data_IF_603548125408
#
_entry.id   IF_603548125408
#
_cell.length_a   1.000
_cell.length_b   1.000
_cell.length_c   1.000
_cell.angle_alpha   90.00
_cell.angle_beta   90.00
_cell.angle_gamma   90.00
#
_symmetry.space_group_name_H-M   'P 1'
#
loop_
_entity.id
_entity.type
_entity.pdbx_description
1 polymer ?
#
# COMPACT_ATOMS: atom_id res chain seq x y z
N UNK A 1 5.17 -21.57 -0.59
CA UNK A 1 4.59 -20.57 0.94
C UNK A 1 3.15 -20.65 -0.10
N UNK A 2 2.55 -20.46 0.27
CA UNK A 2 1.05 -19.59 0.04
C UNK A 2 1.22 -18.27 -0.40
N UNK A 3 0.62 -17.50 -1.23
CA UNK A 3 0.79 -15.97 -1.38
C UNK A 3 -0.46 -15.09 -0.50
N UNK A 4 0.04 -13.90 -0.10
CA UNK A 4 -0.94 -13.74 1.09
C UNK A 4 -1.38 -12.14 0.25
N UNK A 5 -1.96 -11.70 -0.12
CA UNK A 5 -2.54 -10.30 -1.06
C UNK A 5 -3.42 -9.34 0.08
N UNK A 6 -3.11 -8.14 0.55
CA UNK A 6 -3.11 -7.30 1.11
C UNK A 6 -3.47 -6.00 0.64
N UNK A 7 -5.02 -5.77 0.55
CA UNK A 7 -5.87 -4.60 0.00
C UNK A 7 -6.07 -3.11 0.93
N UNK A 8 -5.61 -2.51 0.79
CA UNK A 8 -5.47 -1.07 1.06
C UNK A 8 -6.38 0.16 0.36
N UNK A 9 -6.74 0.93 1.41
CA UNK A 9 -7.15 2.26 1.28
C UNK A 9 -6.51 2.91 1.92
N UNK A 10 -5.77 4.10 1.32
CA UNK A 10 -4.54 4.45 1.63
C UNK A 10 -5.00 6.98 2.23
N UNK A 11 -5.24 7.24 2.83
CA UNK A 11 -5.25 8.61 2.68
C UNK A 11 -3.83 9.23 2.91
N UNK A 12 -3.39 9.75 1.98
CA UNK A 12 -2.61 10.84 1.83
C UNK A 12 -2.33 12.18 2.93
N UNK A 13 -1.15 12.56 2.99
CA UNK A 13 -1.06 14.06 3.72
C UNK A 13 -1.85 15.34 2.89
N UNK A 14 -1.80 15.07 1.45
CA UNK A 14 -2.86 15.95 0.46
C UNK A 14 -3.80 15.44 0.71
N UNK A 15 -4.90 14.90 1.52
CA UNK A 15 -6.05 14.75 2.04
C UNK A 15 -6.51 13.96 0.87
N UNK A 16 -5.66 13.55 -0.14
CA UNK A 16 -6.56 12.05 -1.27
C UNK A 16 -6.30 11.04 -0.43
N UNK A 17 -7.40 9.98 -1.34
CA UNK A 17 -7.63 8.87 -1.36
C UNK A 17 -6.76 7.80 -1.91
N UNK A 18 -6.17 6.98 -1.84
CA UNK A 18 -5.78 6.00 -2.64
C UNK A 18 -6.44 5.28 -2.48
N UNK A 19 -7.45 4.54 -3.33
CA UNK A 19 -8.42 3.15 -2.87
C UNK A 19 -7.69 2.00 -3.76
N UNK A 20 -8.20 0.91 -3.28
CA UNK A 20 -7.69 -0.48 -3.85
C UNK A 20 -6.63 -0.92 -3.84
N UNK A 21 -5.29 -0.25 -3.54
CA UNK A 21 -4.19 -0.66 -3.34
C UNK A 21 -4.02 -2.23 -2.99
N UNK A 22 -3.53 -2.31 -3.75
CA UNK A 22 -3.18 -4.23 -3.44
C UNK A 22 -1.62 -4.49 -3.82
N UNK A 23 -1.07 -5.20 -2.28
CA UNK A 23 0.28 -5.58 -2.53
C UNK A 23 0.34 -6.87 -1.62
N UNK A 24 1.55 -8.12 -1.92
CA UNK A 24 1.54 -8.98 -1.56
C UNK A 24 2.96 -8.47 0.08
N UNK A 25 2.32 -9.58 1.05
CA UNK A 25 2.32 -9.21 2.29
C UNK A 25 1.59 -7.62 3.01
N UNK A 26 2.02 -7.71 4.42
CA UNK A 26 1.40 -6.38 5.16
C UNK A 26 2.15 -4.81 4.74
N UNK A 27 0.97 -3.49 4.57
CA UNK A 27 1.81 -2.77 4.32
C UNK A 27 3.03 -2.54 4.88
N UNK A 28 3.47 -2.38 6.50
CA UNK A 28 4.19 -2.71 7.44
C UNK A 28 5.63 -3.32 6.44
N UNK A 29 5.68 -4.30 5.97
CA UNK A 29 6.01 -5.52 5.75
C UNK A 29 7.21 -4.98 4.43
N UNK A 30 6.54 -3.82 3.68
CA UNK A 30 6.54 -3.18 2.54
C UNK A 30 8.01 -2.17 2.73
N UNK A 31 7.46 -2.13 3.89
CA UNK A 31 8.36 -0.63 4.34
C UNK A 31 9.79 -1.38 5.20
N UNK A 32 10.36 -1.85 5.63
CA UNK A 32 11.67 -2.76 6.31
C UNK A 32 12.11 -1.80 7.30
N UNK A 33 12.32 -0.51 6.97
CA UNK A 33 13.09 0.64 7.87
C UNK A 33 14.00 1.36 6.85
N UNK A 34 14.99 2.26 7.50
CA UNK A 34 15.50 2.75 7.24
C UNK A 34 15.78 3.11 5.77
N UNK A 35 16.26 2.30 5.02
CA UNK A 35 16.35 2.37 3.42
C UNK A 35 15.24 2.45 2.63
N UNK A 36 14.28 2.31 2.80
CA UNK A 36 13.11 2.06 1.83
C UNK A 36 11.98 2.68 2.58
N UNK A 37 12.08 4.08 2.21
CA UNK A 37 10.70 5.32 2.18
C UNK A 37 9.71 4.82 0.84
N UNK A 38 10.13 4.30 0.28
CA UNK A 38 9.23 4.45 -0.91
C UNK A 38 9.21 3.18 -1.52
N UNK A 39 7.69 2.68 -2.01
CA UNK A 39 7.45 1.24 -2.67
C UNK A 39 6.45 1.99 -3.90
N UNK A 40 6.48 0.98 -4.80
CA UNK A 40 5.62 1.26 -6.24
C UNK A 40 4.41 0.40 -5.85
N UNK A 41 3.01 1.54 -6.23
CA UNK A 41 1.60 0.71 -6.23
C UNK A 41 1.10 0.96 -7.63
N UNK A 42 0.44 -0.01 -7.84
CA UNK A 42 -0.74 0.11 -8.75
C UNK A 42 -2.15 1.06 -7.98
N UNK A 43 -2.49 1.75 -8.50
CA UNK A 43 -3.89 2.43 -8.45
C UNK A 43 -5.08 1.76 -9.11
N UNK A 44 -6.10 2.05 -9.39
CA UNK A 44 -7.60 1.17 -9.71
C UNK A 44 -7.21 1.97 -11.11
N UNK A 45 -6.62 2.88 -11.32
CA UNK A 45 -6.53 3.31 -12.62
C UNK A 45 -5.59 2.61 -13.38
N UNK A 46 -4.89 1.58 -13.01
CA UNK A 46 -3.63 0.78 -13.22
C UNK A 46 -2.31 1.90 -13.97
N UNK A 47 -2.17 2.65 -13.09
CA UNK A 47 -1.40 3.86 -12.97
C UNK A 47 -0.42 3.43 -11.98
N UNK A 48 0.70 3.19 -11.92
CA UNK A 48 2.29 2.94 -11.16
C UNK A 48 2.14 4.25 -10.21
N UNK A 49 2.23 4.71 -9.13
CA UNK A 49 2.83 5.47 -8.26
C UNK A 49 3.39 5.31 -7.39
N UNK A 50 4.41 5.87 -6.55
CA UNK A 50 5.94 5.58 -5.82
C UNK A 50 4.76 6.24 -4.42
N UNK A 51 4.68 5.27 -3.85
CA UNK A 51 3.70 5.76 -2.31
C UNK A 51 5.04 5.72 -1.35
N UNK A 52 5.18 6.95 -0.69
CA UNK A 52 6.05 7.47 0.26
C UNK A 52 5.43 7.26 1.62
N UNK A 53 5.95 6.65 2.90
CA UNK A 53 5.69 6.21 4.11
C UNK A 53 5.51 7.23 4.69
N UNK A 54 6.24 8.73 4.60
CA UNK A 54 5.88 10.10 5.27
C UNK A 54 4.90 10.48 4.79
N UNK A 55 4.04 10.00 3.90
CA UNK A 55 3.05 11.29 2.93
C UNK A 55 1.31 9.78 3.38
N UNK A 56 1.68 8.98 4.06
CA UNK A 56 0.88 8.19 5.12
C UNK A 56 0.41 8.44 5.88
N UNK A 57 -1.38 9.44 5.91
CA UNK A 57 -1.97 9.74 7.36
C UNK A 57 -2.60 8.60 8.13
N UNK A 58 -3.31 7.31 6.54
CA UNK A 58 -3.80 6.24 7.33
C UNK A 58 -3.96 5.50 6.33
N UNK A 59 -4.00 4.23 6.93
CA UNK A 59 -4.09 2.98 5.63
C UNK A 59 -5.46 1.94 6.56
N UNK A 60 -6.59 2.05 5.90
CA UNK A 60 -7.56 0.86 6.06
C UNK A 60 -7.49 -0.63 5.20
N UNK A 61 -7.54 -1.40 6.02
CA UNK A 61 -7.46 -2.80 5.27
C UNK A 61 -8.71 -2.92 5.08
N UNK A 62 -8.66 -3.51 3.62
CA UNK A 62 -10.51 -3.71 3.36
C UNK A 62 -10.81 -5.30 3.15
N UNK A 63 -9.48 -5.84 2.35
CA UNK A 63 -9.41 -7.43 2.27
C UNK A 63 -8.00 -8.24 2.42
N UNK A 64 -7.94 -9.25 2.85
CA UNK A 64 -6.78 -10.25 2.84
C UNK A 64 -7.24 -11.51 1.79
N UNK A 65 -6.40 -11.94 0.87
CA UNK A 65 -6.60 -12.73 0.03
C UNK A 65 -5.85 -13.69 0.25
N UNK A 66 -5.37 -15.27 0.16
CA UNK A 66 -4.85 -16.57 0.29
C UNK A 66 -4.41 -17.37 -0.91
N UNK A 67 -3.64 -17.68 -1.57
CA UNK A 67 -3.41 -18.51 -2.81
C UNK A 67 -2.32 -19.27 -2.34
#
# INVERSE_FOLDING_TARGET
MKKVFYTYDILLTTGEWLRNIRMEGALEDNFPGVAVSFIQVETEQEKPVALNMYHIVKAELIRVEEF
#
